data_IF_918433618479
#
_entry.id   IF_918433618479
#
_cell.length_a   1.000
_cell.length_b   1.000
_cell.length_c   1.000
_cell.angle_alpha   90.00
_cell.angle_beta   90.00
_cell.angle_gamma   90.00
#
_symmetry.space_group_name_H-M   'P 1'
#
loop_
_entity.id
_entity.type
_entity.pdbx_description
1 polymer ?
#
# COMPACT_ATOMS: atom_id res chain seq x y z
N UNK A 1 14.70 -14.54 -14.30
CA UNK A 1 13.97 -13.11 -13.11
C UNK A 1 13.08 -14.16 -12.08
N UNK A 2 13.10 -13.33 -10.52
CA UNK A 2 12.16 -13.94 -9.82
C UNK A 2 11.18 -13.67 -9.78
N UNK A 3 10.00 -14.58 -9.20
CA UNK A 3 8.61 -14.63 -9.27
C UNK A 3 8.00 -13.84 -8.32
N UNK A 4 6.74 -13.07 -7.63
CA UNK A 4 6.30 -11.88 -7.04
C UNK A 4 6.36 -12.58 -5.79
N UNK A 5 5.97 -14.28 -5.80
CA UNK A 5 5.84 -15.09 -4.66
C UNK A 5 7.38 -15.31 -3.81
N UNK A 6 8.38 -15.32 -5.09
CA UNK A 6 9.94 -15.09 -4.52
C UNK A 6 9.80 -13.74 -3.56
N UNK A 7 9.68 -12.27 -3.93
CA UNK A 7 9.81 -11.34 -3.33
C UNK A 7 9.07 -10.93 -2.25
N UNK A 8 7.95 -11.70 -1.71
CA UNK A 8 7.06 -11.21 -1.04
C UNK A 8 7.71 -12.08 -0.03
N UNK A 9 7.81 -13.53 0.22
CA UNK A 9 8.28 -14.41 1.38
C UNK A 9 9.78 -14.12 1.94
N UNK A 10 10.29 -13.30 1.10
CA UNK A 10 11.73 -12.83 1.78
C UNK A 10 11.63 -11.33 2.20
N UNK A 11 10.92 -10.64 1.36
CA UNK A 11 10.71 -9.31 2.05
C UNK A 11 9.78 -9.16 3.29
N UNK A 12 9.10 -10.04 3.46
CA UNK A 12 8.08 -10.61 4.63
C UNK A 12 8.96 -10.92 6.11
N UNK A 13 9.69 -11.84 5.34
CA UNK A 13 11.04 -12.53 6.49
C UNK A 13 11.69 -11.25 6.82
N UNK A 14 11.90 -10.92 6.56
CA UNK A 14 13.36 -9.93 6.99
C UNK A 14 11.97 -8.39 7.48
N UNK A 15 11.13 -8.33 6.89
CA UNK A 15 10.38 -7.17 7.71
C UNK A 15 10.69 -7.83 9.10
N UNK A 16 9.46 -8.92 9.43
CA UNK A 16 9.40 -9.78 10.95
C UNK A 16 10.43 -9.99 11.34
N UNK A 17 11.52 -10.19 10.93
CA UNK A 17 12.77 -10.07 11.66
C UNK A 17 13.25 -8.59 11.95
N UNK A 18 13.40 -7.80 11.26
CA UNK A 18 13.59 -6.13 11.45
C UNK A 18 12.87 -5.71 12.74
N UNK A 19 11.19 -6.16 12.70
CA UNK A 19 10.54 -5.91 13.53
C UNK A 19 10.84 -6.51 14.79
N UNK A 20 10.89 -7.48 14.83
CA UNK A 20 11.05 -8.45 15.93
C UNK A 20 12.24 -7.80 16.32
N UNK A 21 12.99 -7.58 15.76
CA UNK A 21 14.48 -7.26 16.72
C UNK A 21 14.14 -5.84 17.82
N UNK A 22 14.00 -4.49 16.80
CA UNK A 22 13.42 -3.43 16.87
C UNK A 22 12.48 -3.30 18.29
N UNK A 23 11.57 -3.80 18.43
CA UNK A 23 10.48 -4.19 19.13
C UNK A 23 10.43 -4.93 20.49
N UNK A 24 11.65 -6.00 20.26
CA UNK A 24 11.56 -6.97 21.32
C UNK A 24 10.58 -7.66 21.74
N UNK A 25 10.05 -7.73 20.41
CA UNK A 25 8.83 -8.54 20.93
C UNK A 25 7.99 -9.58 19.24
N UNK A 26 7.70 -10.78 19.18
CA UNK A 26 7.48 -11.49 18.34
C UNK A 26 6.47 -10.65 16.93
N UNK A 27 6.56 -11.24 16.28
CA UNK A 27 6.03 -10.98 15.16
C UNK A 27 5.57 -11.47 14.24
N UNK A 28 4.49 -12.30 13.58
CA UNK A 28 4.35 -13.14 12.29
C UNK A 28 3.43 -12.67 11.45
N UNK A 29 3.60 -13.04 10.33
CA UNK A 29 2.58 -12.92 8.64
C UNK A 29 1.73 -13.33 9.14
N UNK A 30 0.92 -13.15 8.21
CA UNK A 30 -0.59 -13.73 7.47
C UNK A 30 -0.34 -13.57 6.08
N UNK A 31 0.01 -14.63 5.14
CA UNK A 31 -0.24 -14.66 3.83
C UNK A 31 -1.82 -15.06 3.57
N UNK A 32 -2.29 -14.94 2.72
CA UNK A 32 -3.72 -14.66 2.16
C UNK A 32 -3.51 -16.15 1.38
N UNK A 33 -4.61 -17.05 0.91
CA UNK A 33 -4.02 -18.00 -0.23
C UNK A 33 -4.99 -17.12 -1.40
N UNK A 34 -4.38 -17.19 -2.50
CA UNK A 34 -4.53 -16.86 -3.91
C UNK A 34 -5.84 -16.48 -4.34
N UNK A 35 -6.79 -17.31 -3.87
CA UNK A 35 -8.37 -16.75 -4.06
C UNK A 35 -8.33 -15.66 -2.93
N UNK A 36 -8.07 -15.34 -1.88
CA UNK A 36 -8.01 -14.07 -0.54
C UNK A 36 -7.26 -12.97 -1.58
N UNK A 37 -6.00 -13.27 -1.72
CA UNK A 37 -5.21 -12.15 -2.15
C UNK A 37 -5.91 -11.73 -3.36
N UNK A 38 -6.43 -11.93 -4.27
CA UNK A 38 -7.31 -11.39 -5.44
C UNK A 38 -9.16 -10.75 -4.50
N UNK A 39 -9.05 -11.36 -3.42
CA UNK A 39 -10.57 -10.73 -2.85
C UNK A 39 -9.62 -9.52 -2.10
N UNK A 40 -8.98 -10.12 -1.26
CA UNK A 40 -8.27 -9.30 -0.21
C UNK A 40 -7.35 -7.82 -0.78
N UNK A 41 -6.68 -8.02 -1.46
CA UNK A 41 -5.92 -6.41 -2.22
C UNK A 41 -4.50 -6.63 -1.93
N UNK A 42 -4.11 -7.40 -0.59
CA UNK A 42 -2.80 -7.65 -0.38
C UNK A 42 -2.25 -8.80 -0.24
N UNK A 43 -1.06 -8.98 0.01
CA UNK A 43 -0.30 -10.25 -0.41
C UNK A 43 0.43 -10.99 1.16
N UNK A 44 0.19 -10.19 2.42
CA UNK A 44 0.76 -10.48 3.16
C UNK A 44 0.20 -9.34 4.43
N UNK A 45 -0.53 -9.52 5.40
CA UNK A 45 -0.20 -9.30 7.14
C UNK A 45 0.74 -9.45 7.99
N UNK A 46 1.93 -8.03 8.44
CA UNK A 46 2.40 -8.58 9.46
C UNK A 46 2.07 -7.55 10.69
N UNK A 47 2.14 -8.91 11.79
CA UNK A 47 1.56 -8.33 12.77
C UNK A 47 1.58 -8.64 14.35
N UNK A 48 1.98 -8.15 15.17
CA UNK A 48 2.79 -8.18 16.57
C UNK A 48 2.32 -7.02 17.27
N UNK A 49 2.54 -6.61 18.79
CA UNK A 49 2.52 -5.88 19.88
C UNK A 49 1.06 -5.24 19.41
N UNK A 50 0.09 -5.63 19.04
CA UNK A 50 -0.64 -4.98 19.21
C UNK A 50 -1.42 -4.12 17.83
N UNK A 51 -0.16 -4.06 16.84
CA UNK A 51 -0.49 -3.22 15.72
C UNK A 51 -0.03 -4.13 14.31
N UNK A 52 -0.39 -3.95 13.57
CA UNK A 52 -0.53 -4.91 11.85
C UNK A 52 -0.28 -3.71 10.53
N UNK A 53 0.55 -4.32 10.02
CA UNK A 53 0.58 -3.68 8.17
C UNK A 53 -0.02 -4.56 7.46
N UNK A 54 -0.47 -3.95 6.46
CA UNK A 54 -0.83 -4.68 5.09
C UNK A 54 -0.09 -4.61 4.19
N UNK A 55 0.35 -5.56 3.08
CA UNK A 55 1.68 -5.32 2.05
C UNK A 55 1.19 -6.01 1.12
N UNK A 56 1.03 -5.01 -0.12
CA UNK A 56 1.10 -5.45 -1.15
C UNK A 56 2.45 -5.30 -2.06
N UNK A 57 3.01 -6.68 -2.40
CA UNK A 57 4.17 -6.50 -2.95
C UNK A 57 4.07 -6.70 -4.45
N UNK A 58 4.96 -5.96 -5.58
CA UNK A 58 5.14 -6.00 -6.77
C UNK A 58 6.29 -6.90 -7.56
N UNK A 59 6.24 -7.72 -8.33
CA UNK A 59 7.96 -7.58 -8.76
C UNK A 59 8.24 -6.65 -9.98
N UNK A 60 9.35 -6.64 -10.22
CA UNK A 60 9.33 -5.70 -11.15
C UNK A 60 10.15 -6.57 -12.29
N UNK A 61 9.73 -5.57 -13.36
CA UNK A 61 9.63 -5.68 -14.78
C UNK A 61 10.80 -4.58 -15.65
N UNK A 62 11.78 -5.06 -15.71
CA UNK A 62 13.05 -4.08 -15.85
C UNK A 62 13.06 -4.32 -17.40
N UNK A 63 13.30 -3.31 -18.21
CA UNK A 63 13.44 -2.84 -19.58
C UNK A 63 14.58 -1.28 -19.65
N UNK A 64 15.74 -1.91 -19.64
CA UNK A 64 16.64 -0.35 -19.87
C UNK A 64 16.93 0.02 -18.21
N UNK A 65 16.72 1.42 -18.37
CA UNK A 65 16.79 1.87 -17.39
C UNK A 65 15.11 2.16 -16.68
N UNK A 66 14.27 1.58 -17.06
CA UNK A 66 12.84 1.42 -16.67
C UNK A 66 12.75 0.20 -15.96
N UNK A 67 12.02 0.58 -14.31
CA UNK A 67 11.60 -0.23 -13.96
C UNK A 67 10.12 -0.51 -13.97
N UNK A 68 9.24 -1.24 -13.92
CA UNK A 68 8.08 -1.31 -14.13
C UNK A 68 7.42 -2.02 -13.14
N UNK A 69 6.35 -2.00 -12.39
CA UNK A 69 5.25 -2.75 -11.26
C UNK A 69 4.15 -2.39 -12.12
N UNK A 70 3.71 -3.80 -11.68
CA UNK A 70 1.92 -3.91 -12.81
C UNK A 70 0.97 -4.05 -11.73
N UNK A 71 0.00 -3.11 -11.45
CA UNK A 71 -1.16 -3.57 -10.28
C UNK A 71 -2.37 -3.45 -10.96
N UNK A 72 -3.18 -4.36 -9.50
CA UNK A 72 -4.75 -4.46 -10.05
C UNK A 72 -4.66 -5.71 -11.27
N UNK A 73 -3.76 -6.71 -11.58
CA UNK A 73 -3.78 -7.58 -12.53
C UNK A 73 -4.94 -8.85 -11.97
N UNK A 74 -5.45 -8.39 -11.40
CA UNK A 74 -7.07 -9.32 -10.84
C UNK A 74 -8.10 -9.36 -11.34
N UNK A 75 -9.11 -9.92 -11.89
CA UNK A 75 -10.40 -10.22 -12.13
C UNK A 75 -11.18 -8.33 -12.19
N UNK A 76 -11.50 -8.15 -10.58
CA UNK A 76 -12.14 -7.07 -10.33
C UNK A 76 -11.82 -5.43 -10.38
N UNK A 77 -9.99 -5.78 -10.34
CA UNK A 77 -9.67 -4.65 -11.10
C UNK A 77 -9.61 -3.40 -9.73
N UNK A 78 -9.62 -3.36 -8.96
CA UNK A 78 -10.20 -2.18 -7.62
C UNK A 78 -9.43 -2.47 -6.33
N UNK A 79 -7.67 -3.32 -6.50
CA UNK A 79 -7.33 -3.16 -5.63
C UNK A 79 -6.43 -2.24 -4.93
N UNK A 80 -5.74 -1.50 -5.54
CA UNK A 80 -5.56 -0.04 -5.75
C UNK A 80 -6.69 0.59 -4.65
N UNK A 81 -7.73 0.46 -5.07
CA UNK A 81 -8.85 1.46 -4.52
C UNK A 81 -9.27 0.97 -3.19
N UNK A 82 -9.32 -0.35 -3.11
CA UNK A 82 -9.62 -0.93 -1.68
C UNK A 82 -8.49 -0.89 -0.30
N UNK A 83 -7.12 -1.13 -1.05
CA UNK A 83 -5.85 -0.31 -0.29
C UNK A 83 -5.99 1.10 0.27
N UNK A 84 -6.29 1.92 -0.68
CA UNK A 84 -6.60 3.31 -0.38
C UNK A 84 -7.46 3.77 0.95
N UNK A 85 -8.31 3.15 0.23
CA UNK A 85 -9.74 3.02 1.57
C UNK A 85 -9.34 2.41 3.18
N UNK A 86 -8.40 1.24 3.19
CA UNK A 86 -7.66 0.90 4.50
C UNK A 86 -6.30 1.61 4.84
N UNK A 87 -5.84 2.35 3.62
CA UNK A 87 -5.08 3.85 4.36
C UNK A 87 -5.84 4.88 5.21
N UNK A 88 -7.08 5.48 4.23
CA UNK A 88 -7.80 6.27 5.00
C UNK A 88 -8.30 6.28 6.09
N UNK A 89 -8.50 5.22 6.63
CA UNK A 89 -9.21 4.54 7.82
C UNK A 89 -7.86 4.43 8.96
N UNK A 90 -6.83 5.48 8.68
CA UNK A 90 -5.58 5.51 9.32
C UNK A 90 -4.85 3.85 9.55
N UNK A 91 -4.77 3.48 8.85
CA UNK A 91 -4.04 1.94 8.92
C UNK A 91 -2.58 1.76 8.31
N UNK A 92 -1.80 0.87 8.43
CA UNK A 92 -0.65 0.68 7.82
C UNK A 92 -0.63 -0.21 6.51
N UNK A 93 -0.96 0.56 5.33
CA UNK A 93 -0.89 0.17 4.11
C UNK A 93 -0.12 0.08 3.59
N UNK A 94 1.03 -0.99 2.38
CA UNK A 94 1.69 -0.41 1.54
C UNK A 94 1.87 -0.87 0.49
N UNK A 95 2.75 -0.31 -1.15
CA UNK A 95 2.84 -1.51 -1.55
C UNK A 95 4.34 -1.09 -1.64
N UNK A 96 5.09 -1.98 -1.73
CA UNK A 96 6.06 -2.69 -1.89
C UNK A 96 7.05 -2.85 -3.75
N UNK A 97 7.91 -1.90 -3.76
CA UNK A 97 8.31 -2.33 -5.47
C UNK A 97 10.34 -2.21 -5.23
N UNK A 98 10.42 -3.84 -5.09
CA UNK A 98 11.36 -4.27 -4.86
C UNK A 98 12.19 -3.47 -6.25
N UNK A 99 13.74 -2.74 -5.97
CA UNK A 99 14.63 -2.69 -6.79
C UNK A 99 15.72 -3.66 -7.19
N UNK A 100 15.19 -4.97 -7.16
CA UNK A 100 16.04 -5.98 -7.41
C UNK A 100 15.11 -7.06 -8.63
N UNK A 101 15.43 -7.49 -9.67
CA UNK A 101 14.80 -8.73 -9.96
C UNK A 101 15.34 -10.13 -10.06
N UNK A 102 16.83 -10.21 -9.80
CA UNK A 102 17.24 -11.81 -10.43
C UNK A 102 17.17 -12.28 -9.17
N UNK A 103 18.32 -13.91 -9.01
CA UNK A 103 18.29 -14.76 -7.86
C UNK A 103 19.27 -14.17 -7.54
N UNK A 104 20.79 -13.43 -8.52
CA UNK A 104 21.67 -12.72 -7.86
C UNK A 104 21.10 -11.76 -6.53
N UNK A 105 20.83 -10.44 -7.30
CA UNK A 105 20.52 -9.79 -6.28
C UNK A 105 19.89 -9.74 -5.07
N UNK A 106 19.00 -10.85 -5.21
CA UNK A 106 18.08 -11.35 -3.85
C UNK A 106 19.43 -11.92 -3.16
N UNK A 107 19.87 -12.89 -3.45
CA UNK A 107 20.71 -13.49 -2.85
C UNK A 107 22.35 -12.48 -1.62
N UNK A 108 22.67 -11.76 -2.87
CA UNK A 108 23.52 -10.43 -2.23
C UNK A 108 22.78 -9.65 -1.28
N UNK A 109 21.78 -9.10 -1.67
CA UNK A 109 21.24 -8.75 -0.76
C UNK A 109 20.26 -8.93 0.82
N UNK A 110 20.41 -10.20 1.07
CA UNK A 110 19.42 -11.30 1.57
C UNK A 110 18.75 -10.32 3.16
N UNK A 111 19.72 -9.48 3.39
CA UNK A 111 19.50 -8.91 4.91
C UNK A 111 19.27 -7.53 4.94
N UNK A 112 18.97 -7.30 3.78
CA UNK A 112 18.70 -5.25 3.32
C UNK A 112 17.67 -5.58 1.95
N UNK A 113 17.29 -6.21 1.97
CA UNK A 113 16.18 -6.50 0.85
C UNK A 113 15.35 -4.96 1.51
N UNK A 114 14.98 -4.89 2.89
CA UNK A 114 14.46 -3.22 3.30
C UNK A 114 14.71 -2.17 2.41
N UNK A 115 16.07 -2.04 2.54
CA UNK A 115 16.93 -1.08 1.96
C UNK A 115 16.57 -0.89 0.23
N UNK A 116 16.55 -2.12 -0.22
CA UNK A 116 16.42 -2.34 -1.75
C UNK A 116 15.01 -2.13 -2.01
N UNK A 117 14.14 -1.81 -1.42
CA UNK A 117 12.52 -1.86 -1.52
C UNK A 117 12.36 -0.20 -1.50
N UNK A 118 11.40 0.61 -2.43
CA UNK A 118 11.08 1.31 -2.86
C UNK A 118 9.13 0.98 -2.14
N UNK A 119 8.57 1.86 -0.97
CA UNK A 119 7.50 2.16 -0.68
C UNK A 119 6.94 3.00 -0.67
N UNK A 120 5.74 2.77 -0.93
CA UNK A 120 4.70 3.52 -1.17
C UNK A 120 3.28 3.28 -0.65
N UNK A 121 2.51 4.72 0.24
CA UNK A 121 1.81 4.42 0.31
C UNK A 121 0.27 4.62 -0.98
N UNK A 122 -0.46 3.41 -0.29
CA UNK A 122 -1.95 3.64 -1.79
C UNK A 122 -2.29 4.93 -2.13
N UNK A 123 -2.19 6.04 -1.63
CA UNK A 123 -2.62 7.13 -1.94
C UNK A 123 -1.69 8.15 -2.96
N UNK A 124 -0.80 7.54 -2.51
CA UNK A 124 0.64 8.28 -3.73
C UNK A 124 0.64 8.21 -4.65
N UNK A 125 -0.18 6.73 -5.39
CA UNK A 125 -0.36 5.96 -6.44
C UNK A 125 -1.52 6.65 -7.02
N UNK A 126 -1.55 7.53 -7.76
CA UNK A 126 -3.16 7.91 -8.27
C UNK A 126 -2.81 7.84 -9.74
N UNK A 127 -3.70 7.12 -10.59
CA UNK A 127 -3.56 6.83 -11.74
C UNK A 127 -4.29 7.86 -12.85
N UNK A 128 -4.49 7.80 -14.08
CA UNK A 128 -5.48 8.86 -14.76
C UNK A 128 -6.51 7.65 -15.05
N UNK A 129 -7.65 8.57 -14.73
CA UNK A 129 -8.98 7.68 -14.31
C UNK A 129 -8.93 7.08 -13.44
N UNK A 130 -8.54 7.54 -11.89
CA UNK A 130 -8.87 6.62 -10.40
C UNK A 130 -8.06 5.33 -10.30
N UNK A 131 -8.33 5.00 -9.29
CA UNK A 131 -7.47 4.04 -8.53
C UNK A 131 -8.13 2.41 -9.24
N UNK A 132 -9.64 2.44 -10.07
CA UNK A 132 -9.64 1.03 -10.33
C UNK A 132 -9.52 1.17 -12.10
N UNK A 133 -9.10 -0.13 -12.43
CA UNK A 133 -8.47 -0.46 -13.56
C UNK A 133 -6.94 -1.21 -13.41
N UNK A 134 -6.64 -1.14 -14.66
CA UNK A 134 -5.23 -1.83 -14.92
C UNK A 134 -4.25 -0.80 -14.71
N UNK A 135 -3.16 -0.83 -13.64
CA UNK A 135 -2.01 0.40 -13.81
C UNK A 135 -0.48 -0.12 -13.76
N UNK A 136 0.24 1.18 -13.99
CA UNK A 136 1.83 0.39 -13.75
C UNK A 136 2.16 1.50 -13.77
N UNK A 137 3.21 1.30 -12.13
CA UNK A 137 4.35 2.42 -11.57
C UNK A 137 5.66 2.26 -12.25
N UNK A 138 5.43 3.09 -12.65
CA UNK A 138 7.09 3.35 -13.44
C UNK A 138 8.29 3.81 -12.83
N UNK A 139 9.20 3.60 -12.61
CA UNK A 139 10.87 4.44 -12.32
C UNK A 139 11.52 4.01 -13.20
N UNK A 140 12.43 5.55 -13.03
CA UNK A 140 13.19 5.58 -14.51
C UNK A 140 14.66 5.44 -13.88
N UNK A 141 15.65 4.78 -13.78
CA UNK A 141 17.28 4.41 -12.73
C UNK A 141 17.91 5.87 -13.74
N UNK A 142 17.83 6.54 -14.48
CA UNK A 142 18.61 7.32 -15.27
C UNK A 142 17.77 9.03 -14.61
N UNK A 143 16.88 9.28 -14.80
CA UNK A 143 16.10 10.51 -14.27
C UNK A 143 15.91 10.53 -13.03
N UNK A 144 15.86 9.14 -12.71
CA UNK A 144 15.29 9.23 -11.14
C UNK A 144 13.56 9.63 -10.48
N UNK A 145 12.59 9.49 -11.70
CA UNK A 145 11.42 10.00 -11.80
C UNK A 145 10.31 8.74 -11.49
N UNK A 146 9.72 9.03 -10.79
CA UNK A 146 8.64 7.98 -10.53
C UNK A 146 7.25 8.34 -11.32
N UNK A 147 6.66 7.48 -12.10
CA UNK A 147 5.05 7.82 -12.91
C UNK A 147 4.15 6.55 -12.60
N UNK A 148 2.81 7.19 -12.75
CA UNK A 148 1.72 5.80 -12.32
C UNK A 148 1.09 5.78 -13.87
N UNK A 149 0.75 5.14 -14.72
CA UNK A 149 0.26 4.89 -16.11
C UNK A 149 -1.26 4.09 -15.89
N UNK A 150 -1.80 4.45 -16.70
CA UNK A 150 -3.21 3.82 -17.03
C UNK A 150 -3.30 3.89 -18.45
N UNK A 151 -3.55 5.15 -19.01
CA UNK A 151 -3.65 5.55 -20.78
C UNK A 151 -2.34 6.54 -20.58
N UNK A 152 -2.37 7.29 -19.77
CA UNK A 152 -1.27 8.71 -19.44
C UNK A 152 -0.58 8.36 -18.13
N UNK A 153 0.66 8.83 -18.12
CA UNK A 153 1.82 8.88 -17.05
C UNK A 153 1.43 9.85 -16.18
N UNK A 154 1.47 9.72 -15.33
CA UNK A 154 1.13 11.03 -14.34
C UNK A 154 2.57 10.55 -13.17
N UNK A 155 3.30 12.56 -13.14
CA UNK A 155 4.52 11.91 -12.42
C UNK A 155 4.27 11.69 -10.73
N UNK A 156 4.42 10.68 -9.83
CA UNK A 156 4.55 10.65 -8.97
C UNK A 156 5.58 11.00 -7.45
N UNK A 157 5.15 11.28 -6.57
CA UNK A 157 5.81 11.46 -4.90
C UNK A 157 7.21 10.62 -5.35
N UNK A 158 8.04 11.04 -4.43
CA UNK A 158 9.25 9.75 -4.11
C UNK A 158 8.67 8.57 -2.88
N UNK A 159 9.28 7.60 -2.91
CA UNK A 159 8.77 7.02 -2.23
C UNK A 159 8.92 7.32 -0.60
N UNK A 160 8.29 6.67 0.12
CA UNK A 160 8.43 6.74 2.16
C UNK A 160 10.00 6.11 1.58
N UNK A 161 10.88 6.92 2.97
CA UNK A 161 11.52 5.76 3.93
C UNK A 161 11.36 4.99 4.95
N UNK A 162 12.11 3.81 5.17
CA UNK A 162 12.03 3.26 5.45
C UNK A 162 11.32 3.40 7.45
N UNK A 163 12.32 4.49 7.73
CA UNK A 163 11.72 5.09 8.67
C UNK A 163 10.54 6.06 9.25
N UNK A 164 9.57 6.41 7.74
CA UNK A 164 8.41 6.88 7.82
C UNK A 164 7.24 5.45 7.69
N UNK A 165 7.55 4.22 7.03
CA UNK A 165 7.17 3.12 6.82
C UNK A 165 7.20 2.57 8.44
N UNK A 166 8.09 2.80 9.63
CA UNK A 166 7.94 2.20 10.61
C UNK A 166 7.11 2.82 11.17
N UNK A 167 7.50 4.47 11.56
CA UNK A 167 6.27 5.33 12.23
C UNK A 167 5.05 5.53 11.65
N UNK A 168 4.30 4.80 10.48
CA UNK A 168 3.31 4.54 9.81
C UNK A 168 2.82 3.06 10.94
N UNK A 169 3.76 2.44 10.85
CA UNK A 169 2.99 1.27 11.53
C UNK A 169 3.07 1.14 13.10
N UNK A 170 4.04 2.13 13.51
CA UNK A 170 3.58 2.32 15.19
C UNK A 170 3.08 3.22 15.59
N UNK A 171 2.25 4.10 14.85
CA UNK A 171 1.07 4.71 14.79
C UNK A 171 0.34 4.39 15.86
N UNK A 172 -0.38 5.19 17.11
CA UNK A 172 -1.27 4.64 18.05
C UNK A 172 -2.20 4.51 17.05
N UNK A 173 -2.62 4.78 16.57
CA UNK A 173 -4.13 4.67 15.84
C UNK A 173 -4.34 3.52 15.13
N UNK A 174 -3.06 2.70 14.40
CA UNK A 174 -2.73 2.16 13.76
C UNK A 174 -2.71 0.78 14.58
N UNK A 175 -3.59 0.64 15.63
CA UNK A 175 -4.09 -1.02 16.44
C UNK A 175 -5.19 -1.76 15.60
N UNK A 176 -4.60 -3.48 16.25
CA UNK A 176 -4.88 -4.44 15.14
C UNK A 176 -6.90 -4.46 15.08
N UNK A 177 -7.33 -3.80 16.58
CA UNK A 177 -8.50 -4.57 16.21
C UNK A 177 -9.19 -3.38 15.30
N UNK A 178 -9.39 -2.16 15.46
CA UNK A 178 -9.82 -1.21 14.61
C UNK A 178 -9.40 -1.58 13.07
N UNK A 179 -7.88 -2.22 12.67
CA UNK A 179 -8.02 -3.09 10.61
C UNK A 179 -8.71 -3.92 11.08
N UNK A 180 -8.69 -4.69 11.66
CA UNK A 180 -10.09 -6.24 11.56
C UNK A 180 -11.23 -5.69 11.59
N UNK A 181 -11.71 -4.36 11.78
CA UNK A 181 -12.78 -3.94 11.80
C UNK A 181 -13.23 -2.99 10.59
N UNK A 182 -12.04 -1.87 10.10
CA UNK A 182 -12.54 -1.66 9.06
C UNK A 182 -11.43 -2.57 7.88
N UNK A 183 -10.96 -3.91 7.79
CA UNK A 183 -10.93 -4.80 7.27
C UNK A 183 -12.49 -5.21 6.66
N UNK A 184 -13.14 -5.66 7.89
CA UNK A 184 -14.53 -6.00 7.51
C UNK A 184 -15.30 -5.33 7.31
N UNK A 185 -15.14 -4.38 6.99
CA UNK A 185 -16.13 -3.20 6.24
C UNK A 185 -16.23 -2.79 5.04
N UNK A 186 -14.46 -2.67 4.42
CA UNK A 186 -14.12 -3.03 3.56
C UNK A 186 -14.33 -3.65 2.87
N UNK A 187 -13.59 -4.93 3.03
CA UNK A 187 -13.03 -6.06 2.02
C UNK A 187 -14.15 -7.32 2.13
N UNK A 188 -14.81 -7.48 3.30
CA UNK A 188 -15.46 -8.73 3.71
C UNK A 188 -17.18 -7.80 3.56
N UNK A 189 -17.69 -6.61 3.48
CA UNK A 189 -18.81 -6.29 3.61
C UNK A 189 -19.84 -5.81 2.64
N UNK A 190 -20.87 -5.85 2.58
CA UNK A 190 -22.11 -5.93 1.12
C UNK A 190 -21.57 -4.53 0.41
N UNK A 191 -21.73 -5.09 -0.67
CA UNK A 191 -20.51 -3.88 -2.04
C UNK A 191 -21.60 -2.49 -1.19
N UNK A 192 -22.70 -2.76 -1.32
CA UNK A 192 -23.79 -1.14 -1.15
C UNK A 192 -23.31 -0.51 0.30
N UNK A 193 -22.68 -1.30 1.38
CA UNK A 193 -21.75 0.08 2.40
C UNK A 193 -20.68 0.72 2.03
N UNK A 194 -20.00 0.30 0.68
CA UNK A 194 -18.83 1.39 0.08
C UNK A 194 -19.40 2.58 0.02
N UNK A 195 -20.50 2.62 -1.14
CA UNK A 195 -21.28 4.03 -1.81
C UNK A 195 -21.90 4.82 -0.86
N UNK A 196 -22.69 4.60 0.19
CA UNK A 196 -23.16 5.94 1.17
C UNK A 196 -21.81 6.45 1.73
N UNK A 197 -20.97 5.86 1.77
CA UNK A 197 -20.20 7.05 2.56
C UNK A 197 -19.68 7.85 1.54
N UNK A 198 -19.40 7.81 -0.02
CA UNK A 198 -19.12 8.90 -0.59
C UNK A 198 -19.89 9.95 -1.16
N UNK A 199 -21.41 9.50 -0.43
CA UNK A 199 -22.10 10.02 -0.54
C UNK A 199 -22.28 11.38 0.91
N UNK A 200 -21.70 11.03 1.56
CA UNK A 200 -21.95 11.67 3.18
C UNK A 200 -20.41 12.49 2.39
N UNK A 201 -19.19 11.87 2.29
CA UNK A 201 -18.11 12.79 2.16
C UNK A 201 -18.35 13.96 1.33
N UNK A 202 -18.93 13.49 0.12
CA UNK A 202 -19.03 14.64 -1.12
C UNK A 202 -20.18 15.37 -0.79
N UNK A 203 -20.94 15.53 -0.20
CA UNK A 203 -21.84 16.20 0.44
C UNK A 203 -21.86 17.33 2.16
N UNK A 204 -20.60 16.25 2.44
CA UNK A 204 -19.83 17.43 3.77
C UNK A 204 -18.95 18.53 2.87
N UNK A 205 -18.48 18.12 1.79
CA UNK A 205 -17.83 19.43 0.96
C UNK A 205 -18.67 20.74 0.78
N UNK A 206 -20.15 20.53 0.78
CA UNK A 206 -20.90 21.63 0.61
C UNK A 206 -21.63 22.64 1.77
N UNK A 207 -21.30 22.42 3.30
CA UNK A 207 -21.68 23.22 4.62
C UNK A 207 -20.45 23.97 5.15
N UNK A 208 -19.66 24.53 4.60
CA UNK A 208 -18.63 25.56 5.01
C UNK A 208 -19.19 26.97 4.69
N UNK A 209 -20.46 27.38 4.70
CA UNK A 209 -20.94 28.17 5.06
C UNK A 209 -20.90 29.40 6.49
N UNK A 210 -19.64 29.64 6.63
CA UNK A 210 -19.43 30.72 7.63
C UNK A 210 -20.09 32.12 7.44
N UNK A 211 -21.31 32.35 8.37
CA UNK A 211 -21.43 33.85 8.05
C UNK A 211 -21.66 34.23 9.99
N UNK A 212 -20.23 35.04 10.06
CA UNK A 212 -20.42 35.46 11.00
C UNK A 212 -20.71 37.03 10.69
N UNK A 213 -21.24 37.54 12.04
CA UNK A 213 -21.95 38.86 12.57
C UNK A 213 -22.42 39.97 11.35
N UNK A 214 -23.37 40.83 12.58
CA UNK A 214 -23.23 42.07 12.85
C UNK A 214 -23.98 42.19 14.48
N UNK A 215 -23.66 42.60 15.06
CA UNK A 215 -24.38 43.28 16.08
C UNK A 215 -24.67 45.16 15.71
N UNK A 216 -25.90 45.19 16.44
CA UNK A 216 -25.62 46.77 16.77
C UNK A 216 -27.26 46.86 17.97
N UNK A 217 -26.99 47.58 18.60
CA UNK A 217 -27.71 48.27 19.46
C UNK A 217 -29.21 47.49 20.26
#
# INVERSE_FOLDING_TARGET
MISEKTVELNLTTEFINWLSHQHNTLYFALGPTQAQEAQWGFDAGVFGNSTGALIQYKRAYVNGSVWEWRLNRTKAKDQLFRLQQLEAAGHAVFYAFPYFHTLSQLQTNRRRLLLHTFWFKPSQIVPSGGPNGHHEVRYDSTTKKWSVHSEEGIEMPPPMSLGEVISAFDNPENNLAALAEAFNLIVVGPEDTLIERQEEHDNSALSGICIVGRGDA
#
